data_IF_176458120560
#
_entry.id   IF_176458120560
#
_cell.length_a   1.000
_cell.length_b   1.000
_cell.length_c   1.000
_cell.angle_alpha   90.00
_cell.angle_beta   90.00
_cell.angle_gamma   90.00
#
_symmetry.space_group_name_H-M   'P 1'
#
loop_
_entity.id
_entity.type
_entity.pdbx_description
1 polymer ?
#
# COMPACT_ATOMS: atom_id res chain seq x y z
N UNK A 1 -25.33 -30.63 11.92
CA UNK A 1 -24.75 -30.95 10.81
C UNK A 1 -24.21 -29.25 10.80
N UNK A 2 -23.17 -29.16 11.46
CA UNK A 2 -22.58 -28.05 11.18
C UNK A 2 -21.76 -27.78 10.42
N UNK A 3 -21.72 -27.74 9.32
CA UNK A 3 -21.25 -27.30 8.03
C UNK A 3 -20.15 -25.77 8.26
N UNK A 4 -19.15 -26.11 9.51
CA UNK A 4 -17.80 -25.19 9.44
C UNK A 4 -17.17 -24.87 8.08
N UNK A 5 -17.03 -23.82 7.65
CA UNK A 5 -16.70 -23.44 6.57
C UNK A 5 -14.94 -24.41 6.24
N UNK A 6 -14.17 -25.27 5.89
CA UNK A 6 -13.17 -25.45 5.49
C UNK A 6 -12.15 -24.25 5.43
N UNK A 7 -11.59 -24.43 6.59
CA UNK A 7 -10.50 -22.79 6.63
C UNK A 7 -9.51 -22.66 5.63
N UNK A 8 -9.95 -21.13 4.88
CA UNK A 8 -9.05 -21.01 4.14
C UNK A 8 -7.75 -20.67 5.29
N UNK A 9 -6.75 -21.25 4.69
CA UNK A 9 -5.43 -21.21 5.50
C UNK A 9 -5.10 -19.50 5.69
N UNK A 10 -4.83 -19.01 6.53
CA UNK A 10 -4.63 -17.69 7.14
C UNK A 10 -3.67 -17.18 6.14
N UNK A 11 -3.29 -15.92 5.46
CA UNK A 11 -2.05 -15.59 4.68
C UNK A 11 -1.00 -15.01 5.84
N UNK A 12 -0.14 -15.88 5.68
CA UNK A 12 0.83 -14.68 6.81
C UNK A 12 0.80 -13.29 7.17
N UNK A 13 -0.03 -12.39 6.88
CA UNK A 13 -0.10 -10.98 7.32
C UNK A 13 -1.37 -11.24 8.14
N UNK A 14 -2.54 -12.26 7.83
CA UNK A 14 -3.52 -12.23 8.60
C UNK A 14 -3.16 -12.81 10.25
N UNK A 15 -2.46 -13.53 9.95
CA UNK A 15 -1.80 -14.60 11.15
C UNK A 15 -1.27 -13.36 12.22
N UNK A 16 -0.80 -12.38 11.17
CA UNK A 16 0.09 -11.49 12.35
C UNK A 16 -0.86 -10.42 12.74
N UNK A 17 -2.18 -9.98 12.23
CA UNK A 17 -2.93 -8.89 12.34
C UNK A 17 -4.65 -9.26 12.64
N UNK A 18 -5.03 -10.66 12.73
CA UNK A 18 -6.07 -11.04 13.13
C UNK A 18 -5.69 -11.89 14.19
N UNK A 19 -6.49 -12.15 14.97
CA UNK A 19 -6.76 -13.05 16.06
C UNK A 19 -7.33 -13.01 17.38
N UNK A 20 -7.74 -13.97 18.23
CA UNK A 20 -8.85 -13.92 19.26
C UNK A 20 -8.58 -12.54 19.96
N UNK A 21 -7.71 -11.11 19.73
CA UNK A 21 -7.12 -10.40 20.56
C UNK A 21 -8.02 -9.14 20.25
N UNK A 22 -8.76 -8.70 19.58
CA UNK A 22 -8.87 -7.32 19.14
C UNK A 22 -8.35 -6.27 19.69
N UNK A 23 -8.27 -6.04 20.76
CA UNK A 23 -7.56 -4.65 21.10
C UNK A 23 -5.74 -4.59 20.63
N UNK A 24 -5.36 -5.81 20.42
CA UNK A 24 -4.18 -6.06 20.02
C UNK A 24 -3.99 -5.82 18.69
N UNK A 25 -4.92 -6.49 18.31
CA UNK A 25 -5.12 -6.54 16.42
C UNK A 25 -5.05 -5.04 15.46
N UNK A 26 -6.24 -4.47 16.48
CA UNK A 26 -5.77 -2.65 16.65
C UNK A 26 -5.20 -2.47 17.18
N UNK A 27 -4.51 -2.18 18.20
CA UNK A 27 -2.68 -1.67 18.62
C UNK A 27 -1.82 -1.86 17.61
N UNK A 28 -1.86 -3.16 16.89
CA UNK A 28 -0.62 -3.82 15.59
C UNK A 28 -1.22 -3.06 14.37
N UNK A 29 -2.37 -2.62 13.79
CA UNK A 29 -2.34 -2.43 12.50
C UNK A 29 -2.38 -0.41 12.95
N UNK A 30 -2.78 -0.01 14.05
CA UNK A 30 -2.22 1.34 13.50
C UNK A 30 -0.89 1.50 14.10
N UNK A 31 -0.31 0.75 14.69
CA UNK A 31 1.61 0.78 15.26
C UNK A 31 2.16 0.56 13.31
N UNK A 32 1.55 -0.38 13.19
CA UNK A 32 1.91 -0.71 11.50
C UNK A 32 1.51 0.05 10.26
N UNK A 33 0.39 1.48 10.24
CA UNK A 33 0.13 2.17 9.35
C UNK A 33 0.87 3.14 9.83
N UNK A 34 1.92 3.74 11.11
CA UNK A 34 2.83 4.51 10.95
C UNK A 34 4.41 4.15 10.58
N UNK A 35 4.43 3.42 9.83
CA UNK A 35 6.37 2.93 8.89
C UNK A 35 5.46 2.00 7.85
N UNK A 36 4.24 1.85 7.42
CA UNK A 36 3.65 0.84 6.29
C UNK A 36 4.30 1.51 5.02
N UNK A 37 4.36 3.07 4.99
CA UNK A 37 5.22 3.63 3.75
C UNK A 37 6.15 3.33 3.20
N UNK A 38 7.19 3.20 4.35
CA UNK A 38 8.16 2.70 4.37
C UNK A 38 8.64 1.04 4.14
N UNK A 39 8.20 0.60 4.35
CA UNK A 39 7.90 -0.83 3.71
C UNK A 39 8.17 -0.55 2.26
N UNK A 40 6.89 0.05 2.04
CA UNK A 40 7.01 0.16 0.47
C UNK A 40 8.38 0.89 -0.13
N UNK A 41 8.79 1.75 0.32
CA UNK A 41 10.22 2.82 0.01
C UNK A 41 11.34 1.99 -0.05
N UNK A 42 11.44 1.07 1.02
CA UNK A 42 12.35 0.63 1.25
C UNK A 42 12.67 -0.67 0.20
N UNK A 43 11.37 -1.52 0.10
CA UNK A 43 10.92 -2.22 -1.01
C UNK A 43 11.51 -1.85 -2.58
N UNK A 44 10.89 -0.44 -2.95
CA UNK A 44 11.43 0.51 -4.25
C UNK A 44 12.97 0.90 -4.16
N UNK A 45 13.39 0.75 -3.25
CA UNK A 45 14.95 1.02 -3.37
C UNK A 45 16.04 0.35 -3.43
N UNK A 46 15.50 -1.58 -3.94
CA UNK A 46 16.31 -2.47 -3.50
C UNK A 46 16.60 -3.56 -5.47
N UNK A 47 17.27 -3.21 -6.02
CA UNK A 47 17.88 -3.36 -7.10
C UNK A 47 16.72 -4.62 -7.64
N UNK A 48 16.48 -5.39 -6.98
CA UNK A 48 15.51 -6.62 -7.12
C UNK A 48 14.16 -5.87 -7.63
N UNK A 49 13.74 -5.20 -7.15
CA UNK A 49 12.51 -4.62 -7.04
C UNK A 49 12.14 -4.09 -8.87
N UNK A 50 11.04 -4.38 -9.42
CA UNK A 50 10.41 -4.14 -10.23
C UNK A 50 9.99 -2.55 -10.99
N UNK A 51 9.91 -1.22 -9.76
CA UNK A 51 9.79 -0.23 -9.36
C UNK A 51 10.90 -0.02 -8.56
N UNK A 52 10.81 1.39 -9.22
CA UNK A 52 11.62 2.28 -7.99
C UNK A 52 10.95 3.62 -7.53
N UNK A 53 10.83 4.20 -6.52
CA UNK A 53 9.79 5.13 -6.03
C UNK A 53 10.43 6.72 -6.32
N UNK A 54 9.94 7.40 -7.14
CA UNK A 54 10.16 8.61 -6.80
C UNK A 54 9.79 10.08 -6.23
N UNK A 55 8.97 9.44 -5.12
CA UNK A 55 8.48 10.43 -4.33
C UNK A 55 7.05 10.50 -4.59
N UNK A 56 6.48 11.33 -3.11
CA UNK A 56 5.40 11.92 -3.40
C UNK A 56 4.94 12.54 -4.70
N UNK A 57 3.45 12.21 -5.30
CA UNK A 57 3.61 13.19 -6.57
C UNK A 57 2.05 14.23 -5.68
N UNK A 58 2.03 14.91 -6.85
CA UNK A 58 0.57 15.86 -6.37
C UNK A 58 -0.42 15.81 -7.92
N UNK A 59 -1.58 14.95 -7.98
CA UNK A 59 -2.45 15.15 -9.05
C UNK A 59 -3.05 16.46 -8.48
N UNK A 60 -3.53 17.18 -9.94
CA UNK A 60 -4.21 18.37 -9.77
C UNK A 60 -5.16 18.31 -11.08
N UNK A 61 -6.37 18.40 -10.97
CA UNK A 61 -7.42 18.86 -11.70
C UNK A 61 -7.80 20.02 -11.93
N UNK A 62 -7.30 19.94 -13.84
CA UNK A 62 -7.01 21.56 -14.04
C UNK A 62 -8.46 22.25 -14.94
N UNK A 63 -9.68 21.36 -14.16
CA UNK A 63 -10.88 21.71 -14.36
C UNK A 63 -11.37 22.57 -13.35
N UNK A 64 -11.33 21.84 -12.34
CA UNK A 64 -11.74 22.57 -11.03
C UNK A 64 -10.88 22.48 -9.89
N UNK A 65 -9.37 22.68 -10.08
CA UNK A 65 -8.80 23.32 -9.53
C UNK A 65 -8.20 22.45 -8.11
N UNK A 66 -8.71 20.94 -8.05
CA UNK A 66 -8.50 19.95 -6.72
C UNK A 66 -7.80 19.41 -7.29
N UNK A 67 -6.96 19.68 -5.74
CA UNK A 67 -5.50 18.79 -5.75
C UNK A 67 -5.14 17.85 -5.16
N UNK A 68 -4.80 16.74 -5.23
CA UNK A 68 -4.17 15.74 -3.92
C UNK A 68 -2.89 15.16 -3.80
N UNK A 69 -2.13 15.47 -2.92
CA UNK A 69 -0.70 14.59 -2.91
C UNK A 69 -1.14 13.07 -2.46
N UNK A 70 -0.56 11.98 -2.78
CA UNK A 70 -0.64 10.98 -2.65
C UNK A 70 0.84 10.10 -2.20
N UNK A 71 0.44 8.75 -2.38
CA UNK A 71 1.79 8.15 -1.71
C UNK A 71 3.13 8.37 -2.09
N UNK A 72 3.16 7.74 -3.37
CA UNK A 72 4.08 7.18 -4.04
C UNK A 72 3.75 7.56 -5.35
N UNK A 73 5.26 8.09 -6.03
CA UNK A 73 5.15 7.87 -7.49
C UNK A 73 6.10 6.36 -8.27
N UNK A 74 5.67 5.33 -8.42
CA UNK A 74 6.32 3.87 -8.94
C UNK A 74 6.94 4.70 -10.49
N UNK A 75 8.37 3.78 -10.59
CA UNK A 75 8.91 3.90 -12.15
C UNK A 75 9.16 2.17 -12.70
N UNK A 76 8.99 2.31 -13.34
CA UNK A 76 9.18 0.85 -14.03
C UNK A 76 9.70 0.90 -15.32
N UNK A 77 11.45 0.10 -15.48
CA UNK A 77 12.00 0.07 -16.96
C UNK A 77 11.07 -0.97 -17.83
N UNK A 78 10.78 -0.26 -19.04
CA UNK A 78 10.03 -1.16 -20.04
C UNK A 78 10.74 -1.11 -21.14
N UNK A 79 11.57 -2.09 -21.11
CA UNK A 79 12.54 -2.17 -22.72
C UNK A 79 13.50 -0.80 -22.57
N UNK A 80 13.88 0.07 -23.48
CA UNK A 80 14.53 1.12 -23.69
C UNK A 80 13.67 2.45 -22.71
N UNK A 81 12.18 1.89 -22.43
CA UNK A 81 11.80 3.33 -22.15
C UNK A 81 11.38 2.91 -20.21
N UNK A 82 10.89 4.58 -19.80
CA UNK A 82 10.96 4.48 -17.97
C UNK A 82 9.04 5.10 -18.53
N UNK A 83 8.38 4.17 -17.60
CA UNK A 83 6.86 4.28 -17.33
C UNK A 83 6.81 4.61 -15.49
N UNK A 84 5.87 5.80 -15.75
CA UNK A 84 5.77 6.70 -14.35
C UNK A 84 4.21 6.51 -13.87
N UNK A 85 4.42 5.87 -12.77
CA UNK A 85 2.86 5.73 -12.17
C UNK A 85 2.45 6.32 -10.55
N UNK A 86 1.01 6.77 -10.83
CA UNK A 86 1.12 7.84 -9.10
C UNK A 86 0.43 6.43 -9.35
N UNK A 87 1.00 6.41 -7.23
CA UNK A 87 0.54 5.85 -6.24
C UNK A 87 -0.40 5.97 -4.81
N UNK A 88 -0.93 5.59 -4.74
CA UNK A 88 -1.77 5.28 -3.06
C UNK A 88 -1.55 4.10 -2.61
N UNK A 89 -1.68 3.98 -1.36
CA UNK A 89 -1.61 3.13 0.03
C UNK A 89 -2.72 3.06 0.40
N UNK A 90 -3.72 2.08 0.59
CA UNK A 90 -4.56 1.95 1.11
C UNK A 90 -5.05 0.31 2.67
N UNK A 91 -3.66 0.47 3.07
CA UNK A 91 -3.26 -0.50 3.97
C UNK A 91 -4.50 -0.87 5.69
N UNK A 92 -5.57 -1.61 5.33
CA UNK A 92 -7.03 -1.40 5.89
C UNK A 92 -7.06 -2.71 7.33
N UNK A 93 -6.12 -3.21 7.66
CA UNK A 93 -5.50 -4.63 7.99
C UNK A 93 -6.81 -4.75 9.44
N UNK A 94 -7.04 -3.80 10.27
CA UNK A 94 -8.41 -4.50 11.24
C UNK A 94 -9.21 -3.91 11.01
N UNK A 95 -9.44 -2.78 10.01
CA UNK A 95 -10.83 -2.04 9.45
C UNK A 95 -12.24 -2.73 9.14
N UNK A 96 -13.26 -2.41 9.83
CA UNK A 96 -14.71 -3.07 9.77
C UNK A 96 -14.20 -4.55 9.72
N UNK A 97 -14.31 -5.09 11.09
CA UNK A 97 -14.07 -5.81 11.71
C UNK A 97 -13.19 -7.24 10.39
N UNK A 98 -12.07 -6.38 9.86
CA UNK A 98 -11.12 -7.16 8.80
C UNK A 98 -11.48 -7.67 7.43
N UNK A 99 -12.67 -6.93 7.27
CA UNK A 99 -13.47 -7.01 5.82
C UNK A 99 -12.47 -6.47 4.65
N UNK A 100 -11.72 -5.18 5.35
CA UNK A 100 -10.57 -4.65 4.20
C UNK A 100 -9.04 -5.12 4.03
N UNK A 101 -8.87 -6.24 5.17
CA UNK A 101 -7.46 -6.69 5.21
C UNK A 101 -6.87 -7.53 4.15
N UNK A 102 -7.69 -8.13 3.02
CA UNK A 102 -7.87 -8.81 2.28
C UNK A 102 -8.23 -7.87 1.18
N UNK A 103 -8.07 -7.57 0.06
CA UNK A 103 -8.28 -7.23 -1.13
C UNK A 103 -8.59 -8.62 -2.25
N UNK A 104 -10.02 -8.99 -2.17
CA UNK A 104 -10.42 -9.48 -3.32
C UNK A 104 -11.41 -9.89 -4.33
N UNK A 105 -12.09 -8.14 -3.95
CA UNK A 105 -13.62 -7.85 -4.71
C UNK A 105 -13.22 -6.00 -5.13
N UNK A 106 -13.33 -5.78 -6.11
CA UNK A 106 -13.71 -4.50 -6.58
C UNK A 106 -14.53 -3.44 -5.66
N UNK A 107 -15.42 -4.35 -5.34
CA UNK A 107 -16.42 -3.58 -4.64
C UNK A 107 -15.81 -3.07 -2.92
N UNK A 108 -14.91 -3.61 -2.93
CA UNK A 108 -13.97 -3.65 -1.59
C UNK A 108 -13.79 -1.96 -1.52
N UNK A 109 -13.34 -1.36 -2.93
CA UNK A 109 -12.97 -0.24 -2.91
C UNK A 109 -13.76 1.08 -2.72
N UNK A 110 -14.93 0.84 -2.66
CA UNK A 110 -16.44 1.54 -2.97
C UNK A 110 -16.39 2.45 -1.71
N UNK A 111 -16.38 1.83 -0.46
CA UNK A 111 -15.94 2.79 0.95
C UNK A 111 -14.90 3.79 0.82
N UNK A 112 -13.85 4.28 0.30
CA UNK A 112 -12.85 5.03 -0.30
C UNK A 112 -13.65 6.07 -0.80
N UNK A 113 -14.07 7.04 -0.34
CA UNK A 113 -14.80 8.45 -0.85
C UNK A 113 -13.81 9.92 -1.00
N UNK A 114 -12.83 9.40 -0.10
CA UNK A 114 -11.83 10.35 0.38
C UNK A 114 -11.01 10.92 -1.65
N UNK A 115 -10.53 12.19 -1.52
CA UNK A 115 -10.75 13.14 -2.54
C UNK A 115 -9.44 12.60 -2.90
N UNK A 116 -8.39 12.27 -2.95
CA UNK A 116 -6.35 11.48 -2.43
C UNK A 116 -7.13 10.10 -3.83
N UNK A 117 -8.07 9.46 -2.96
CA UNK A 117 -8.32 8.06 -3.72
C UNK A 117 -9.62 8.38 -5.12
N UNK A 118 -10.47 9.22 -5.28
CA UNK A 118 -11.50 9.83 -6.03
C UNK A 118 -10.30 10.16 -6.97
N UNK A 119 -9.52 10.90 -6.97
CA UNK A 119 -8.56 11.45 -7.85
C UNK A 119 -7.63 10.13 -8.36
N UNK A 120 -6.88 9.51 -7.82
CA UNK A 120 -6.33 8.11 -8.51
C UNK A 120 -7.26 7.05 -9.19
N UNK A 121 -8.44 7.20 -8.94
CA UNK A 121 -9.24 6.53 -9.83
C UNK A 121 -9.48 7.22 -11.09
N UNK A 122 -9.78 8.38 -11.07
CA UNK A 122 -10.07 9.38 -11.97
C UNK A 122 -8.70 8.90 -13.21
N UNK A 123 -7.55 9.36 -12.71
CA UNK A 123 -6.09 8.94 -12.89
C UNK A 123 -6.22 7.58 -13.75
N UNK A 124 -6.40 6.68 -13.14
CA UNK A 124 -6.61 5.43 -13.67
C UNK A 124 -7.21 5.02 -14.50
N UNK A 125 -8.16 5.63 -14.88
CA UNK A 125 -8.96 5.44 -15.89
C UNK A 125 -8.88 6.77 -17.23
N UNK A 126 -8.21 7.40 -17.13
CA UNK A 126 -7.57 8.78 -17.82
C UNK A 126 -6.54 9.37 -17.29
N UNK A 127 -5.15 8.88 -17.92
CA UNK A 127 -4.19 9.47 -17.24
C UNK A 127 -3.74 10.86 -17.74
N UNK A 128 -4.66 11.12 -18.36
CA UNK A 128 -4.56 12.47 -19.43
C UNK A 128 -5.28 13.43 -18.42
N UNK A 129 -6.25 13.45 -17.44
CA UNK A 129 -7.03 14.44 -17.70
C UNK A 129 -6.50 15.04 -16.15
N UNK A 130 -5.59 15.02 -15.46
CA UNK A 130 -5.22 15.22 -13.84
C UNK A 130 -3.87 15.63 -14.68
N UNK A 131 -3.18 16.46 -14.32
CA UNK A 131 -1.51 17.25 -14.13
C UNK A 131 -1.23 16.14 -13.03
N UNK A 132 -0.26 15.67 -13.10
CA UNK A 132 1.22 15.02 -12.22
C UNK A 132 2.39 15.98 -12.17
N UNK A 133 2.26 16.46 -10.74
CA UNK A 133 3.71 16.89 -10.77
C UNK A 133 4.23 16.30 -9.60
N UNK A 134 6.15 15.99 -9.22
CA UNK A 134 6.78 15.08 -8.64
C UNK A 134 7.61 16.20 -7.94
N UNK A 135 7.83 16.82 -6.84
CA UNK A 135 8.79 18.26 -5.77
C UNK A 135 8.76 19.13 -7.02
N UNK A 136 7.22 19.48 -7.35
CA UNK A 136 6.96 20.71 -8.25
C UNK A 136 7.47 20.45 -9.48
N UNK A 137 7.79 19.98 -10.45
CA UNK A 137 8.02 19.59 -11.51
C UNK A 137 6.69 19.10 -12.33
N UNK A 138 6.50 18.88 -13.72
CA UNK A 138 5.38 18.21 -14.34
C UNK A 138 6.39 17.01 -14.66
N UNK A 139 4.91 16.10 -15.10
CA UNK A 139 5.79 14.51 -15.29
C UNK A 139 3.93 14.27 -16.42
N UNK A 140 4.76 13.50 -17.18
CA UNK A 140 3.70 12.72 -17.93
C UNK A 140 3.66 11.30 -17.13
N UNK A 141 2.48 11.15 -16.90
CA UNK A 141 2.32 9.89 -16.09
C UNK A 141 1.71 8.13 -17.21
N UNK A 142 2.38 7.57 -16.94
CA UNK A 142 1.66 6.17 -17.95
C UNK A 142 0.33 5.43 -17.39
N UNK A 143 -0.04 5.67 -15.87
CA UNK A 143 -1.23 5.09 -14.68
C UNK A 143 -1.19 5.30 -13.44
N UNK A 144 -1.86 4.23 -12.86
CA UNK A 144 -2.16 4.06 -11.73
C UNK A 144 -1.43 3.02 -11.15
N UNK A 145 -1.28 2.72 -9.49
CA UNK A 145 -0.76 1.60 -8.52
C UNK A 145 -1.91 1.58 -7.40
N UNK A 146 -2.51 0.91 -7.37
CA UNK A 146 -2.66 1.07 -5.88
C UNK A 146 -1.56 0.15 -4.83
N UNK A 147 -1.44 0.30 -3.72
CA UNK A 147 -0.76 -0.59 -2.73
C UNK A 147 -1.83 -1.02 -1.66
N UNK A 148 -1.92 -2.60 -1.10
CA UNK A 148 -2.86 -2.89 -0.48
C UNK A 148 -2.32 -3.42 0.56
N UNK A 149 -2.82 -4.06 1.86
CA UNK A 149 -2.07 -4.81 3.07
C UNK A 149 -2.28 -6.13 2.59
N UNK A 150 -2.92 -7.03 1.78
CA UNK A 150 -2.67 -8.46 1.67
C UNK A 150 -4.26 -8.26 0.18
N UNK A 151 -3.81 -8.85 -0.75
CA UNK A 151 -4.13 -9.41 -2.03
C UNK A 151 -4.48 -10.74 -2.51
N UNK A 152 -5.81 -11.20 -3.25
CA UNK A 152 -5.45 -12.52 -3.89
C UNK A 152 -5.88 -12.45 -5.37
N UNK A 153 -4.69 -12.91 -5.89
CA UNK A 153 -4.70 -12.85 -7.26
C UNK A 153 -6.20 -12.73 -8.28
N UNK A 154 -7.04 -13.26 -8.12
CA UNK A 154 -8.35 -13.13 -8.75
C UNK A 154 -8.52 -11.62 -8.04
N UNK A 155 -8.65 -11.32 -6.67
CA UNK A 155 -9.28 -9.84 -6.52
C UNK A 155 -7.71 -8.70 -7.69
N UNK A 156 -6.78 -8.87 -7.24
CA UNK A 156 -5.89 -8.11 -8.40
C UNK A 156 -6.55 -7.68 -9.70
N UNK A 157 -6.67 -8.92 -10.29
CA UNK A 157 -7.06 -8.96 -11.41
C UNK A 157 -8.79 -8.32 -12.16
N UNK A 158 -9.73 -8.69 -10.67
CA UNK A 158 -10.91 -8.17 -11.01
C UNK A 158 -10.46 -6.73 -10.73
N UNK A 159 -9.85 -5.68 -9.90
CA UNK A 159 -9.77 -4.91 -9.00
C UNK A 159 -9.23 -3.74 -10.60
N UNK A 160 -7.99 -4.13 -11.15
CA UNK A 160 -7.53 -3.87 -12.72
C UNK A 160 -8.27 -3.56 -13.20
N UNK A 161 -9.03 -4.74 -13.64
CA UNK A 161 -10.78 -4.53 -14.96
C UNK A 161 -11.52 -3.85 -14.61
N UNK A 162 -11.61 -3.59 -13.45
CA UNK A 162 -12.74 -2.64 -13.22
C UNK A 162 -12.46 -0.95 -12.64
N UNK A 163 -11.48 -0.23 -12.64
CA UNK A 163 -10.82 0.29 -12.69
C UNK A 163 -9.76 1.07 -13.43
N UNK A 164 -9.38 0.17 -14.15
CA UNK A 164 -8.18 0.98 -15.17
C UNK A 164 -6.56 1.25 -14.46
N UNK A 165 -6.37 0.80 -12.91
CA UNK A 165 -5.73 0.25 -12.25
C UNK A 165 -4.17 -0.19 -13.35
N UNK A 166 -3.24 0.15 -13.37
CA UNK A 166 -2.14 -0.93 -14.20
C UNK A 166 -1.51 -1.42 -13.49
N UNK A 167 -1.62 -1.56 -11.86
CA UNK A 167 -1.27 -2.65 -10.96
C UNK A 167 -2.11 -2.58 -9.79
N UNK A 168 -1.59 -3.61 -9.12
CA UNK A 168 -2.24 -3.66 -7.81
C UNK A 168 -1.35 -4.29 -6.75
N UNK A 169 -0.63 -4.05 -5.97
CA UNK A 169 0.70 -4.20 -5.24
C UNK A 169 0.32 -4.49 -3.71
N UNK A 170 0.52 -5.72 -3.18
CA UNK A 170 0.52 -6.51 -2.02
C UNK A 170 2.06 -5.58 -0.69
N UNK A 171 1.58 -5.78 0.23
CA UNK A 171 2.26 -5.17 1.31
C UNK A 171 3.24 -6.17 1.41
N UNK A 172 2.29 -7.75 1.95
CA UNK A 172 2.35 -8.87 2.14
C UNK A 172 3.73 -9.48 1.29
N UNK A 173 3.36 -8.77 -0.14
CA UNK A 173 4.25 -9.52 -0.98
C UNK A 173 5.75 -8.72 -0.80
N UNK A 174 5.80 -7.58 -0.59
CA UNK A 174 6.54 -6.73 -0.48
C UNK A 174 7.57 -6.66 0.56
N UNK A 175 7.12 -7.19 2.02
CA UNK A 175 7.22 -7.52 3.41
C UNK A 175 8.10 -9.29 3.12
N UNK A 176 7.50 -10.13 1.63
CA UNK A 176 8.12 -11.50 1.74
C UNK A 176 9.45 -11.00 0.84
N UNK A 177 9.32 -10.46 0.00
CA UNK A 177 10.56 -9.79 -1.04
C UNK A 177 11.50 -9.27 -0.14
N UNK A 178 11.23 -8.34 0.73
CA UNK A 178 12.31 -7.82 1.94
C UNK A 178 13.29 -8.86 2.61
N UNK A 179 12.09 -9.91 3.32
CA UNK A 179 12.58 -11.14 4.16
C UNK A 179 13.59 -11.58 3.36
N UNK A 180 13.57 -12.19 1.80
CA UNK A 180 14.13 -12.70 0.93
C UNK A 180 15.41 -12.14 0.69
N UNK A 181 15.46 -11.12 0.15
CA UNK A 181 16.55 -10.07 -0.21
C UNK A 181 17.40 -9.74 1.20
N UNK A 182 16.47 -9.16 1.84
CA UNK A 182 17.48 -8.62 3.06
C UNK A 182 18.18 -8.07 2.88
N UNK A 183 17.65 -6.36 2.37
CA UNK A 183 18.19 -5.19 1.83
C UNK A 183 19.34 -4.70 2.84
N UNK A 184 20.58 -4.24 2.62
CA UNK A 184 20.97 -3.15 3.95
C UNK A 184 19.98 -2.56 4.29
N UNK A 185 20.08 -2.24 5.67
CA UNK A 185 18.70 -1.22 6.19
C UNK A 185 18.23 -2.11 6.82
N UNK A 186 17.29 -2.79 5.87
CA UNK A 186 16.11 -3.38 5.99
C UNK A 186 15.79 -3.65 7.85
N UNK A 187 16.62 -4.79 8.48
CA UNK A 187 17.28 -5.40 9.32
C UNK A 187 17.46 -4.43 10.87
N UNK A 188 18.04 -3.24 10.43
CA UNK A 188 18.18 -1.65 11.49
C UNK A 188 16.78 -1.19 11.51
N UNK A 189 15.90 -0.85 10.21
CA UNK A 189 14.51 -0.49 10.04
C UNK A 189 14.21 -0.75 11.44
N UNK A 190 13.69 -2.28 11.23
CA UNK A 190 12.62 -2.84 11.99
C UNK A 190 13.26 -3.18 13.60
N UNK A 191 14.19 -3.11 13.37
CA UNK A 191 15.18 -3.04 15.29
C UNK A 191 14.74 -1.58 15.62
N UNK A 192 15.14 -0.13 15.01
CA UNK A 192 15.02 1.11 15.12
C UNK A 192 13.59 1.22 15.81
N UNK A 193 12.45 0.85 15.39
CA UNK A 193 11.33 0.52 14.95
C UNK A 193 10.43 0.09 16.39
N UNK A 194 11.17 -1.16 16.85
CA UNK A 194 11.19 -2.20 17.90
C UNK A 194 11.70 -1.49 18.76
N UNK A 195 13.34 -0.78 19.04
CA UNK A 195 13.52 -0.04 19.88
C UNK A 195 13.07 1.37 20.44
N UNK A 196 12.44 1.81 20.02
CA UNK A 196 11.60 3.45 20.25
C UNK A 196 10.80 2.71 20.71
N UNK A 197 9.37 1.58 20.36
CA UNK A 197 8.46 1.12 21.06
C UNK A 197 8.63 0.64 22.63
N UNK A 198 10.43 0.23 22.58
CA UNK A 198 9.93 -0.51 23.94
C UNK A 198 10.72 0.55 24.56
N UNK A 199 11.35 1.65 24.52
CA UNK A 199 11.85 2.97 25.72
C UNK A 199 10.19 3.23 25.35
N UNK A 200 9.12 3.64 25.01
CA UNK A 200 7.72 3.98 25.20
C UNK A 200 7.55 3.65 26.39
N UNK A 201 7.68 1.58 25.92
CA UNK A 201 7.11 1.16 27.18
C UNK A 201 7.72 0.96 28.49
N UNK A 202 9.30 1.13 28.33
CA UNK A 202 9.93 1.50 29.61
C UNK A 202 9.70 2.66 30.20
N UNK A 203 9.81 3.39 29.86
CA UNK A 203 9.06 4.98 30.03
C UNK A 203 7.72 5.03 30.85
N UNK A 204 7.11 4.25 30.50
CA UNK A 204 5.25 3.82 31.10
C UNK A 204 5.35 3.05 32.34
N UNK A 205 6.43 2.33 32.09
CA UNK A 205 6.48 0.98 32.69
C UNK A 205 7.57 1.42 34.05
N UNK A 206 8.13 2.90 33.96
CA UNK A 206 9.14 3.21 35.24
C UNK A 206 10.59 2.09 35.45
N UNK A 207 10.82 1.66 34.18
CA UNK A 207 11.87 1.02 33.75
C UNK A 207 13.40 1.81 32.72
#
# INVERSE_FOLDING_TARGET
MDDMPKGRESGPIERVFKTNIPRRDKFLSRLFGLFSEEVVRTWCAYDASPYSDLGRPTLRDPSSGTWSTLDFTFQRGEGNSRKVFAGELKCELEYNSYKYLRLADPGQLAHHTGQAFQLLRRFAADPQCLNLTIAGKAHRADGAILVWGAITDQGRDAVMEATGLTDVLSVEAMIADLNKWKPEGWARLINDRRQWSNALFDYLDGT
#
